data_IF_430168256721
#
_entry.id   IF_430168256721
#
_cell.length_a   1.000
_cell.length_b   1.000
_cell.length_c   1.000
_cell.angle_alpha   90.00
_cell.angle_beta   90.00
_cell.angle_gamma   90.00
#
_symmetry.space_group_name_H-M   'P 1'
#
loop_
_entity.id
_entity.type
_entity.pdbx_description
1 polymer ?
#
# COMPACT_ATOMS: atom_id res chain seq x y z
N UNK A 1 1.40 -6.60 -11.85
CA UNK A 1 0.34 -7.67 -10.92
C UNK A 1 -0.56 -8.22 -12.15
N UNK A 2 -0.32 -8.40 -13.12
CA UNK A 2 -1.12 -9.37 -13.88
C UNK A 2 -1.02 -10.99 -14.31
N UNK A 3 0.27 -11.05 -13.74
CA UNK A 3 0.84 -12.17 -13.75
C UNK A 3 0.87 -13.18 -11.94
N UNK A 4 0.82 -12.43 -11.34
CA UNK A 4 0.84 -12.70 -10.06
C UNK A 4 -0.19 -13.89 -9.48
N UNK A 5 -1.68 -13.63 -10.77
CA UNK A 5 -2.27 -15.07 -10.80
C UNK A 5 -2.59 -15.86 -11.09
N UNK A 6 -1.31 -16.45 -12.14
CA UNK A 6 -0.51 -17.47 -12.99
C UNK A 6 -0.57 -18.06 -12.22
N UNK A 7 0.53 -17.91 -10.98
CA UNK A 7 1.14 -18.50 -10.03
C UNK A 7 0.26 -19.11 -9.23
N UNK A 8 -0.89 -18.91 -8.82
CA UNK A 8 -1.74 -19.34 -7.92
C UNK A 8 -2.49 -20.48 -8.39
N UNK A 9 -2.36 -20.94 -9.88
CA UNK A 9 -2.63 -22.18 -9.94
C UNK A 9 -1.56 -23.37 -9.89
N UNK A 10 -0.69 -23.07 -10.08
CA UNK A 10 0.74 -23.80 -9.82
C UNK A 10 1.08 -24.21 -8.69
N UNK A 11 0.80 -23.14 -7.55
CA UNK A 11 1.03 -23.28 -6.26
C UNK A 11 -0.39 -24.22 -5.54
N UNK A 12 -1.57 -24.17 -5.71
CA UNK A 12 -2.29 -25.44 -5.70
C UNK A 12 -2.34 -26.54 -6.30
N UNK A 13 -1.86 -26.68 -6.87
CA UNK A 13 -1.35 -28.06 -7.79
C UNK A 13 -0.24 -29.19 -6.80
N UNK A 14 0.28 -28.34 -6.12
CA UNK A 14 1.37 -29.04 -5.24
C UNK A 14 1.48 -29.14 -3.55
N UNK A 15 0.36 -28.65 -3.29
CA UNK A 15 -0.61 -29.11 -1.94
C UNK A 15 -1.16 -30.36 -1.92
N UNK A 16 -1.04 -31.00 -2.61
CA UNK A 16 -1.43 -32.31 -2.70
C UNK A 16 -0.68 -33.30 -2.50
N UNK A 17 0.23 -33.29 -0.70
CA UNK A 17 0.36 -34.41 0.08
C UNK A 17 -1.06 -34.97 0.35
N UNK A 18 -1.15 -36.22 0.71
CA UNK A 18 -2.26 -36.85 1.23
C UNK A 18 -2.87 -36.08 2.66
N UNK A 19 -3.54 -35.37 2.76
CA UNK A 19 -3.49 -34.63 4.35
C UNK A 19 -4.63 -36.26 4.57
N UNK A 20 -3.96 -37.31 5.20
CA UNK A 20 -4.63 -38.33 5.49
C UNK A 20 -5.39 -37.96 6.79
N UNK A 21 -6.87 -38.03 6.98
CA UNK A 21 -7.54 -37.99 8.22
C UNK A 21 -8.18 -36.82 8.70
N UNK A 22 -8.16 -35.65 7.99
CA UNK A 22 -9.27 -34.49 7.81
C UNK A 22 -10.37 -34.50 6.65
N UNK A 23 -11.39 -34.57 7.61
CA UNK A 23 -12.51 -34.82 6.77
C UNK A 23 -12.48 -33.84 5.05
N UNK A 24 -12.93 -34.15 4.37
CA UNK A 24 -12.70 -33.46 3.02
C UNK A 24 -13.24 -32.12 3.41
N UNK A 25 -14.11 -31.62 4.24
CA UNK A 25 -14.29 -29.94 4.61
C UNK A 25 -13.29 -29.53 5.49
N UNK A 26 -12.36 -30.32 6.12
CA UNK A 26 -11.61 -29.09 6.86
C UNK A 26 -10.06 -29.19 6.08
N UNK A 27 -10.01 -30.29 4.80
CA UNK A 27 -8.77 -29.94 3.85
C UNK A 27 -9.12 -28.54 2.95
N UNK A 28 -10.50 -28.69 2.85
CA UNK A 28 -11.00 -26.96 1.71
C UNK A 28 -10.90 -25.67 2.62
N UNK A 29 -11.63 -25.83 4.31
CA UNK A 29 -11.05 -24.90 4.72
C UNK A 29 -9.34 -24.23 5.05
N UNK A 30 -8.53 -25.44 5.05
CA UNK A 30 -7.29 -25.40 5.29
C UNK A 30 -6.77 -24.31 4.79
N UNK A 31 -7.23 -25.07 3.03
CA UNK A 31 -6.66 -24.70 2.19
C UNK A 31 -7.79 -22.70 1.52
N UNK A 32 -8.53 -22.90 2.15
CA UNK A 32 -9.58 -21.21 1.90
C UNK A 32 -8.32 -20.22 3.13
N UNK A 33 -8.10 -20.66 4.10
CA UNK A 33 -7.26 -20.43 5.01
C UNK A 33 -5.89 -19.83 4.32
N UNK A 34 -5.25 -20.78 3.85
CA UNK A 34 -3.80 -20.30 3.36
C UNK A 34 -4.29 -19.21 1.86
N UNK A 35 -5.28 -19.77 1.15
CA UNK A 35 -5.69 -18.28 0.00
C UNK A 35 -6.04 -17.32 0.87
N UNK A 36 -7.28 -16.40 2.07
CA UNK A 36 -7.23 -15.70 2.72
C UNK A 36 -5.83 -14.87 3.31
N UNK A 37 -5.09 -15.41 3.89
CA UNK A 37 -4.11 -15.04 3.96
C UNK A 37 -3.25 -14.38 3.01
N UNK A 38 -2.79 -15.11 1.91
CA UNK A 38 -2.09 -14.95 0.71
C UNK A 38 -2.78 -13.71 0.05
N UNK A 39 -4.26 -13.38 -0.09
CA UNK A 39 -4.61 -12.43 -0.55
C UNK A 39 -4.86 -11.08 0.17
N UNK A 40 -4.09 -11.50 1.14
CA UNK A 40 -4.72 -10.00 2.55
C UNK A 40 -5.90 -9.94 3.02
N UNK A 41 -6.56 -10.82 2.83
CA UNK A 41 -8.06 -10.90 3.17
C UNK A 41 -7.98 -10.97 5.11
N UNK A 42 -7.66 -10.01 5.77
CA UNK A 42 -7.47 -10.11 7.61
C UNK A 42 -8.33 -10.89 8.36
N UNK A 43 -9.21 -10.25 8.05
CA UNK A 43 -10.72 -9.76 8.81
C UNK A 43 -10.87 -11.54 9.00
N UNK A 44 -11.17 -12.20 7.62
CA UNK A 44 -11.90 -13.04 7.09
C UNK A 44 -10.65 -14.57 7.32
N UNK A 45 -9.35 -14.43 7.08
CA UNK A 45 -8.74 -15.14 7.85
C UNK A 45 -8.47 -15.24 9.16
N UNK A 46 -8.92 -14.23 10.02
CA UNK A 46 -8.61 -14.36 11.63
C UNK A 46 -9.84 -15.19 11.74
N UNK A 47 -10.93 -14.64 11.46
CA UNK A 47 -12.51 -15.41 11.80
C UNK A 47 -11.78 -16.76 11.50
N UNK A 48 -11.48 -17.15 9.98
CA UNK A 48 -11.46 -18.79 9.60
C UNK A 48 -10.40 -19.37 10.70
N UNK A 49 -9.67 -19.02 11.02
CA UNK A 49 -8.44 -19.48 12.00
C UNK A 49 -8.87 -19.80 13.57
N UNK A 50 -9.52 -18.87 13.81
CA UNK A 50 -10.30 -19.12 15.43
C UNK A 50 -11.41 -20.08 15.35
N UNK A 51 -12.08 -20.33 14.38
CA UNK A 51 -13.19 -21.20 13.90
C UNK A 51 -12.46 -22.69 13.62
N UNK A 52 -11.23 -22.59 12.78
CA UNK A 52 -10.40 -23.90 12.56
C UNK A 52 -9.58 -24.81 14.18
N UNK A 53 -8.99 -23.67 14.72
CA UNK A 53 -8.54 -24.02 16.05
C UNK A 53 -9.39 -24.91 16.80
N UNK A 54 -10.44 -24.09 16.99
CA UNK A 54 -11.36 -24.86 18.15
C UNK A 54 -12.52 -26.38 17.39
N UNK A 55 -11.92 -26.28 16.45
CA UNK A 55 -12.46 -27.69 15.51
C UNK A 55 -11.26 -29.27 14.96
N UNK A 56 -10.16 -28.52 14.76
CA UNK A 56 -9.43 -28.99 13.79
C UNK A 56 -7.77 -29.12 14.37
N UNK A 57 -7.03 -30.05 13.74
CA UNK A 57 -5.63 -29.23 14.41
C UNK A 57 -5.10 -28.91 13.02
N UNK A 58 -4.69 -27.46 13.17
CA UNK A 58 -3.80 -26.59 12.01
C UNK A 58 -2.24 -27.28 12.13
N UNK A 59 -2.09 -27.47 10.76
CA UNK A 59 -0.26 -27.98 10.58
C UNK A 59 0.39 -27.08 11.14
N UNK A 60 1.75 -27.51 11.38
CA UNK A 60 2.44 -26.42 11.85
C UNK A 60 2.93 -25.24 11.17
N UNK A 61 3.36 -25.83 9.83
CA UNK A 61 3.42 -24.86 8.25
C UNK A 61 2.36 -23.57 8.40
N UNK A 62 1.47 -23.94 8.04
CA UNK A 62 0.07 -23.35 8.10
C UNK A 62 0.13 -22.09 9.33
N UNK A 63 0.40 -22.96 10.58
CA UNK A 63 0.23 -21.97 12.01
C UNK A 63 1.47 -21.03 11.63
N UNK A 64 2.47 -21.30 11.29
CA UNK A 64 3.51 -20.74 11.57
C UNK A 64 3.40 -19.59 10.40
N UNK A 65 2.45 -19.73 9.26
CA UNK A 65 2.49 -18.99 8.11
C UNK A 65 1.38 -17.77 8.34
N UNK A 66 0.36 -18.53 9.46
CA UNK A 66 -0.71 -17.42 9.60
C UNK A 66 -0.44 -16.51 11.09
N UNK A 67 0.55 -16.78 11.76
CA UNK A 67 1.29 -16.24 12.78
C UNK A 67 2.22 -14.62 12.17
N UNK A 68 3.13 -14.86 10.63
CA UNK A 68 3.71 -14.57 10.22
C UNK A 68 2.70 -13.56 9.65
N UNK A 69 1.71 -13.99 8.98
CA UNK A 69 1.06 -12.96 8.40
C UNK A 69 0.02 -11.64 9.15
N UNK A 70 -0.79 -12.61 10.38
CA UNK A 70 -1.18 -11.35 11.39
C UNK A 70 0.26 -10.72 12.27
N UNK A 71 1.31 -10.61 12.38
CA UNK A 71 2.55 -9.97 12.76
C UNK A 71 2.38 -9.13 11.47
N UNK A 72 2.52 -9.50 10.43
CA UNK A 72 3.42 -8.65 9.04
C UNK A 72 1.73 -7.33 8.94
N UNK A 73 0.19 -8.34 8.85
CA UNK A 73 -1.22 -7.20 8.85
C UNK A 73 -0.97 -5.88 9.85
N UNK A 74 -0.39 -6.13 11.27
CA UNK A 74 -0.30 -5.16 12.78
C UNK A 74 1.12 -4.84 12.40
N UNK A 75 1.60 -4.48 11.42
CA UNK A 75 3.11 -3.87 11.51
C UNK A 75 3.85 -4.49 12.83
N UNK A 76 3.67 -5.39 12.97
CA UNK A 76 4.49 -6.45 13.93
C UNK A 76 5.53 -6.77 13.59
N UNK A 77 6.65 -6.13 12.97
CA UNK A 77 8.19 -6.27 12.04
C UNK A 77 9.34 -7.24 12.40
N UNK A 78 9.18 -6.99 13.88
CA UNK A 78 9.99 -7.85 14.92
C UNK A 78 9.13 -9.44 14.75
N UNK A 79 7.88 -9.62 15.15
CA UNK A 79 7.21 -11.10 15.11
C UNK A 79 7.33 -11.57 13.91
N UNK A 80 6.80 -10.61 12.91
CA UNK A 80 6.85 -10.97 11.59
C UNK A 80 8.54 -11.93 10.99
N UNK A 81 9.46 -11.03 11.74
CA UNK A 81 10.49 -11.91 11.33
C UNK A 81 10.79 -13.03 12.05
N UNK A 82 10.62 -13.05 13.33
CA UNK A 82 10.47 -14.17 14.10
C UNK A 82 9.95 -15.83 13.62
N UNK A 83 8.56 -15.46 12.99
CA UNK A 83 8.11 -16.29 12.48
C UNK A 83 8.42 -16.66 10.62
N UNK A 84 8.82 -15.75 10.00
CA UNK A 84 9.50 -16.26 9.00
C UNK A 84 10.26 -16.37 8.66
N UNK A 85 11.49 -16.22 9.52
CA UNK A 85 12.44 -17.09 10.09
C UNK A 85 12.23 -18.56 10.31
N UNK A 86 11.30 -19.15 10.77
CA UNK A 86 10.95 -20.25 11.23
C UNK A 86 10.39 -21.02 10.19
N UNK A 87 9.39 -20.21 9.36
CA UNK A 87 8.92 -20.58 8.19
C UNK A 87 9.42 -20.91 6.92
N UNK A 88 10.67 -20.38 6.68
CA UNK A 88 11.12 -20.49 4.88
C UNK A 88 11.81 -22.12 5.01
N UNK A 89 12.44 -22.50 6.63
CA UNK A 89 12.99 -23.91 5.98
C UNK A 89 11.53 -24.99 5.60
N UNK A 90 10.56 -24.98 6.09
CA UNK A 90 10.02 -25.76 5.73
C UNK A 90 9.33 -25.52 4.11
N UNK A 91 9.19 -24.64 4.02
CA UNK A 91 8.65 -23.96 2.64
C UNK A 91 9.49 -24.52 1.24
N UNK A 92 11.17 -24.02 1.76
CA UNK A 92 12.31 -24.23 0.93
C UNK A 92 12.37 -25.70 0.08
N UNK A 93 11.69 -26.54 0.86
CA UNK A 93 11.98 -28.07 0.42
C UNK A 93 10.39 -28.85 -0.37
N UNK A 94 9.57 -27.83 0.00
CA UNK A 94 8.41 -28.15 -0.68
C UNK A 94 8.19 -27.36 -2.27
N UNK A 95 8.15 -26.19 -1.78
CA UNK A 95 8.49 -24.45 -2.85
C UNK A 95 9.33 -23.90 -4.10
N UNK A 96 10.90 -24.66 -3.54
CA UNK A 96 11.78 -24.46 -4.25
C UNK A 96 12.27 -22.72 -4.71
N UNK A 97 11.68 -22.70 -5.91
CA UNK A 97 11.85 -21.28 -6.21
C UNK A 97 11.22 -20.13 -5.97
N UNK A 98 9.84 -20.42 -5.30
CA UNK A 98 9.24 -19.28 -4.67
C UNK A 98 9.38 -19.04 -3.34
N UNK A 99 10.52 -19.40 -2.58
CA UNK A 99 10.99 -19.22 -1.36
C UNK A 99 11.72 -17.55 -1.88
N UNK A 100 12.23 -17.52 -2.59
CA UNK A 100 12.49 -15.73 -3.19
C UNK A 100 11.56 -14.64 -3.04
N UNK A 101 9.77 -15.49 -2.68
CA UNK A 101 9.05 -14.36 -2.21
C UNK A 101 9.29 -14.24 -0.92
N UNK A 102 9.81 -15.35 -0.05
CA UNK A 102 9.63 -15.33 1.24
C UNK A 102 10.88 -14.36 1.66
N UNK A 103 12.13 -14.74 0.93
CA UNK A 103 13.23 -13.95 1.24
C UNK A 103 13.15 -12.34 1.19
N UNK A 104 12.45 -12.05 -0.37
CA UNK A 104 12.18 -10.64 -0.34
C UNK A 104 11.38 -10.07 0.96
N UNK A 105 10.72 -10.54 1.52
CA UNK A 105 9.96 -10.25 2.28
C UNK A 105 10.81 -10.02 3.28
N UNK A 106 11.51 -11.17 3.98
CA UNK A 106 12.44 -11.28 5.33
C UNK A 106 13.35 -10.39 5.02
N UNK A 107 13.91 -10.05 3.93
CA UNK A 107 14.78 -9.26 3.50
C UNK A 107 14.16 -7.51 3.74
N UNK A 108 13.15 -6.86 3.18
CA UNK A 108 12.13 -5.79 4.31
C UNK A 108 12.39 -5.59 5.35
N UNK A 109 11.79 -6.61 5.86
CA UNK A 109 11.67 -6.78 7.16
C UNK A 109 13.43 -6.29 7.88
N UNK A 110 14.15 -6.87 7.64
CA UNK A 110 15.15 -6.42 7.99
C UNK A 110 16.49 -4.99 7.61
N UNK A 111 15.40 -4.48 6.69
CA UNK A 111 16.24 -3.16 6.23
C UNK A 111 14.96 -2.19 7.07
N UNK A 112 13.69 -2.48 7.66
CA UNK A 112 12.88 -1.74 8.42
C UNK A 112 13.58 -1.85 9.56
N UNK A 113 13.69 -2.82 10.26
CA UNK A 113 14.45 -3.36 11.87
C UNK A 113 16.40 -2.45 11.81
N UNK A 114 16.54 -2.21 10.11
CA UNK A 114 17.92 -1.88 10.55
C UNK A 114 18.75 -2.79 10.69
N UNK A 115 18.80 -3.90 10.36
CA UNK A 115 19.34 -5.44 10.57
C UNK A 115 20.30 -5.66 9.24
N UNK A 116 20.93 -4.68 9.06
CA UNK A 116 21.76 -4.82 7.71
C UNK A 116 22.67 -5.66 7.60
N UNK A 117 22.86 -6.07 8.38
CA UNK A 117 23.99 -7.66 8.37
C UNK A 117 23.15 -8.71 7.83
N UNK A 118 22.10 -9.01 8.43
CA UNK A 118 20.95 -9.86 8.33
C UNK A 118 20.50 -9.41 6.92
N UNK A 119 20.21 -8.69 6.47
CA UNK A 119 19.95 -8.19 5.28
C UNK A 119 20.78 -7.77 4.22
N UNK A 120 22.14 -8.12 4.23
CA UNK A 120 23.00 -8.65 3.29
C UNK A 120 23.13 -10.16 3.12
N UNK A 121 23.09 -11.08 4.23
CA UNK A 121 23.15 -11.98 4.10
C UNK A 121 21.79 -13.03 3.40
N UNK A 122 21.00 -12.37 3.68
CA UNK A 122 19.79 -12.41 2.62
C UNK A 122 19.69 -12.35 1.73
N UNK A 123 20.08 -11.11 1.02
CA UNK A 123 20.12 -10.81 -0.36
C UNK A 123 21.72 -11.84 -0.95
N UNK A 124 22.15 -11.94 -0.53
CA UNK A 124 23.69 -12.99 -0.74
C UNK A 124 22.56 -14.09 -1.28
N UNK A 125 21.89 -14.81 -0.30
CA UNK A 125 20.98 -15.94 -0.86
C UNK A 125 20.24 -16.08 -1.87
N UNK A 126 19.37 -14.91 -1.73
CA UNK A 126 18.75 -14.23 -3.09
C UNK A 126 19.31 -14.54 -4.20
N UNK A 127 20.45 -14.12 -4.19
CA UNK A 127 21.23 -13.83 -5.54
C UNK A 127 21.61 -15.11 -6.05
N UNK A 128 22.45 -15.73 -4.86
CA UNK A 128 23.05 -17.36 -5.29
C UNK A 128 21.56 -18.32 -5.43
N UNK A 129 20.71 -18.31 -5.08
CA UNK A 129 19.69 -19.16 -5.72
C UNK A 129 18.98 -18.23 -7.30
N UNK A 130 18.76 -16.99 -7.53
CA UNK A 130 19.10 -16.22 -8.45
C UNK A 130 19.84 -16.90 -9.89
N UNK A 131 21.11 -16.77 -9.45
CA UNK A 131 21.98 -17.11 -10.27
C UNK A 131 22.55 -18.92 -10.87
N UNK A 132 22.05 -19.76 -9.93
CA UNK A 132 22.48 -21.24 -9.46
C UNK A 132 21.05 -21.77 -10.89
N UNK A 133 19.68 -20.89 -10.52
CA UNK A 133 18.28 -21.69 -10.54
C UNK A 133 17.60 -21.62 -11.37
N UNK A 134 17.38 -20.01 -11.51
CA UNK A 134 16.66 -19.53 -11.51
C UNK A 134 16.56 -18.38 -13.04
N UNK A 135 18.05 -18.15 -13.36
CA UNK A 135 18.19 -17.07 -14.45
C UNK A 135 17.55 -17.63 -15.45
N UNK A 136 18.18 -19.45 -15.65
CA UNK A 136 17.94 -20.31 -16.81
C UNK A 136 16.34 -20.94 -17.43
N UNK A 137 15.83 -20.15 -16.51
CA UNK A 137 14.10 -20.37 -16.82
C UNK A 137 13.54 -20.12 -17.77
N UNK A 138 13.16 -20.61 -19.11
CA UNK A 138 12.72 -20.39 -20.56
C UNK A 138 10.61 -20.43 -20.64
N UNK A 139 10.43 -19.01 -20.64
CA UNK A 139 8.91 -18.88 -20.85
C UNK A 139 8.53 -18.15 -20.84
N UNK A 140 7.83 -17.41 -21.84
CA UNK A 140 6.96 -16.49 -21.88
C UNK A 140 6.08 -16.16 -20.07
N UNK A 141 5.61 -17.51 -19.87
CA UNK A 141 5.31 -17.38 -18.53
C UNK A 141 5.92 -16.41 -17.07
N UNK A 142 7.21 -17.16 -17.25
CA UNK A 142 7.96 -16.71 -15.97
C UNK A 142 8.76 -15.28 -16.47
N UNK A 143 8.59 -14.58 -17.75
CA UNK A 143 9.29 -13.23 -18.24
C UNK A 143 8.80 -11.92 -17.30
N UNK A 144 7.74 -12.13 -16.95
CA UNK A 144 7.15 -10.88 -15.97
C UNK A 144 7.72 -10.90 -14.26
N UNK A 145 7.67 -12.38 -14.00
CA UNK A 145 8.40 -12.70 -12.47
C UNK A 145 9.66 -12.38 -12.48
N UNK A 146 10.27 -13.23 -13.52
CA UNK A 146 11.92 -12.82 -13.64
C UNK A 146 12.61 -11.19 -13.69
N UNK A 147 11.43 -10.34 -14.83
CA UNK A 147 11.83 -9.08 -14.39
C UNK A 147 11.72 -8.19 -12.91
N UNK A 148 10.26 -9.23 -12.21
CA UNK A 148 10.34 -8.20 -10.76
C UNK A 148 11.49 -8.96 -10.11
N UNK A 149 12.04 -9.88 -10.23
CA UNK A 149 13.40 -10.65 -9.25
C UNK A 149 14.38 -9.87 -9.45
N UNK A 150 14.79 -9.49 -10.67
CA UNK A 150 15.99 -8.48 -11.24
C UNK A 150 15.48 -7.55 -11.03
N UNK A 151 14.31 -6.52 -10.35
CA UNK A 151 14.30 -5.04 -9.88
C UNK A 151 14.11 -5.22 -8.23
N UNK A 152 14.10 -6.33 -8.08
CA UNK A 152 14.21 -6.74 -6.66
C UNK A 152 15.33 -6.94 -6.44
N UNK A 153 16.07 -7.25 -6.87
CA UNK A 153 17.54 -7.76 -6.29
C UNK A 153 18.45 -6.62 -7.06
N UNK A 154 18.40 -5.78 -7.79
CA UNK A 154 18.82 -4.37 -7.69
C UNK A 154 18.51 -3.57 -6.82
N UNK A 155 17.26 -3.58 -6.47
CA UNK A 155 16.57 -2.48 -5.00
C UNK A 155 17.21 -3.16 -4.21
N UNK A 156 17.45 -4.64 -3.60
CA UNK A 156 18.14 -5.43 -2.49
C UNK A 156 19.47 -4.41 -2.39
N UNK A 157 20.60 -4.68 -3.44
CA UNK A 157 21.81 -4.16 -3.60
C UNK A 157 21.93 -2.93 -3.26
N UNK A 158 21.26 -2.02 -4.14
CA UNK A 158 21.06 -0.20 -3.47
C UNK A 158 20.72 -0.28 -2.17
N UNK A 159 19.84 -1.04 -1.63
CA UNK A 159 19.86 -0.33 -0.40
C UNK A 159 20.38 -1.41 1.24
N UNK A 160 21.11 -2.38 0.50
CA UNK A 160 22.76 -2.66 1.50
C UNK A 160 23.52 -2.00 1.33
N UNK A 161 23.62 -1.21 0.56
CA UNK A 161 24.99 -0.44 0.50
C UNK A 161 24.46 1.27 0.32
N UNK A 162 23.33 1.36 0.73
CA UNK A 162 22.36 2.37 1.25
C UNK A 162 23.00 2.81 2.99
N UNK A 163 23.38 4.21 3.52
CA UNK A 163 23.38 4.60 4.95
C UNK A 163 22.08 4.36 5.46
N UNK A 164 22.00 3.35 7.19
CA UNK A 164 20.53 3.07 7.49
C UNK A 164 19.84 3.87 7.30
N UNK A 165 18.29 4.19 7.20
CA UNK A 165 17.40 4.58 7.72
C UNK A 165 17.20 5.10 9.45
N UNK A 166 17.47 6.35 10.20
CA UNK A 166 17.43 6.18 11.49
C UNK A 166 16.19 7.30 11.73
N UNK A 167 15.56 7.26 13.09
CA UNK A 167 14.63 8.61 13.58
C UNK A 167 15.63 8.72 14.70
N UNK A 168 14.63 10.26 15.13
CA UNK A 168 15.32 10.64 16.77
C UNK A 168 13.74 11.29 16.95
N UNK A 169 13.31 11.11 18.08
CA UNK A 169 12.23 11.45 18.54
C UNK A 169 12.20 12.06 20.04
N UNK A 170 11.75 13.16 20.33
CA UNK A 170 12.32 13.56 22.07
C UNK A 170 10.76 12.71 22.91
N UNK A 171 11.23 12.62 23.68
CA UNK A 171 9.88 11.95 24.89
C UNK A 171 8.73 12.68 25.14
N UNK A 172 8.35 13.44 24.40
CA UNK A 172 6.99 14.27 24.17
C UNK A 172 6.56 14.23 23.52
N UNK A 173 5.03 13.78 23.56
CA UNK A 173 4.23 14.16 21.97
C UNK A 173 4.67 15.49 21.15
N UNK A 174 4.16 15.39 20.26
CA UNK A 174 4.27 16.66 19.27
C UNK A 174 3.12 16.54 18.67
N UNK A 175 3.43 17.73 17.96
CA UNK A 175 2.11 17.93 16.57
C UNK A 175 2.58 18.71 15.44
N UNK A 176 1.94 18.28 14.22
CA UNK A 176 2.11 19.55 13.22
C UNK A 176 0.74 20.52 12.83
N UNK A 177 0.36 21.42 12.68
CA UNK A 177 -0.73 22.11 12.39
C UNK A 177 -1.00 21.62 10.57
N UNK A 178 -2.15 21.02 10.88
CA UNK A 178 -2.70 20.43 9.50
C UNK A 178 -3.41 21.78 8.71
N UNK A 179 -3.45 22.00 7.34
CA UNK A 179 -4.56 22.57 6.44
C UNK A 179 -5.34 21.33 5.50
N UNK A 180 -6.24 21.73 5.36
CA UNK A 180 -7.31 21.31 4.83
C UNK A 180 -8.31 20.19 5.46
N UNK A 181 -9.57 20.26 5.07
CA UNK A 181 -10.01 18.61 5.78
C UNK A 181 -10.19 17.18 4.88
N UNK A 182 -9.81 17.96 3.41
CA UNK A 182 -9.34 16.19 2.92
C UNK A 182 -7.92 15.73 2.78
N UNK A 183 -7.46 16.39 2.93
CA UNK A 183 -5.75 15.91 3.09
C UNK A 183 -5.09 16.95 4.08
N UNK A 184 -4.04 15.69 4.81
CA UNK A 184 -3.56 15.98 5.97
C UNK A 184 -2.10 16.71 5.31
N UNK A 185 -2.23 18.20 5.11
CA UNK A 185 -1.30 18.85 4.43
C UNK A 185 -0.51 19.78 5.81
N UNK A 186 0.55 19.70 5.67
CA UNK A 186 1.63 20.71 6.76
C UNK A 186 2.58 20.78 6.52
N UNK A 187 3.57 21.87 7.29
CA UNK A 187 5.13 21.71 7.32
C UNK A 187 6.23 20.67 7.63
N UNK A 188 6.75 20.51 7.04
CA UNK A 188 8.09 19.89 7.12
C UNK A 188 9.37 20.53 6.98
N UNK A 189 10.52 20.17 7.27
CA UNK A 189 11.59 20.74 7.01
C UNK A 189 12.75 19.64 6.82
N UNK A 190 13.11 19.70 5.39
CA UNK A 190 14.11 19.24 4.76
C UNK A 190 15.31 19.36 4.54
N UNK A 191 16.35 18.60 4.86
CA UNK A 191 17.81 19.16 5.11
C UNK A 191 17.95 21.25 5.68
N UNK A 192 16.68 21.19 6.70
CA UNK A 192 16.81 22.20 7.35
C UNK A 192 15.96 23.21 6.24
N UNK A 193 15.02 23.29 5.30
CA UNK A 193 14.50 24.23 4.65
C UNK A 193 13.07 23.40 4.61
N UNK A 194 12.21 24.57 4.96
CA UNK A 194 10.57 24.33 5.10
C UNK A 194 9.74 24.04 3.84
N UNK A 195 8.90 23.17 3.54
CA UNK A 195 8.31 22.79 2.33
C UNK A 195 6.96 22.51 3.30
N UNK A 196 6.02 22.82 2.34
CA UNK A 196 4.51 22.43 2.04
C UNK A 196 4.63 20.71 1.81
N UNK A 197 3.95 19.81 2.87
CA UNK A 197 4.34 18.37 2.78
C UNK A 197 3.03 17.46 2.76
N UNK A 198 2.79 16.59 2.56
CA UNK A 198 1.09 15.67 2.94
C UNK A 198 1.57 14.34 3.09
N UNK A 199 1.07 13.80 3.94
CA UNK A 199 1.10 11.78 4.28
C UNK A 199 0.13 11.82 3.29
N UNK A 200 0.27 10.76 2.42
CA UNK A 200 -0.24 9.84 1.69
C UNK A 200 0.08 8.19 1.27
N UNK A 201 -1.37 7.69 2.42
CA UNK A 201 -0.78 6.63 2.83
C UNK A 201 -1.11 5.48 1.55
N UNK A 202 -1.59 5.80 0.66
CA UNK A 202 -1.76 5.32 -1.26
C UNK A 202 -0.18 5.50 -1.51
N UNK A 203 0.81 6.26 -1.23
CA UNK A 203 2.30 6.27 -1.67
C UNK A 203 3.10 5.20 -1.00
N UNK A 204 3.57 4.40 -1.73
CA UNK A 204 4.85 3.52 -1.42
C UNK A 204 6.06 4.01 -1.16
N UNK A 205 7.22 4.76 -1.82
CA UNK A 205 8.09 5.34 -1.46
C UNK A 205 8.42 6.19 0.01
N UNK A 206 9.22 6.07 0.71
CA UNK A 206 9.54 6.57 1.76
C UNK A 206 9.12 8.59 1.62
N UNK A 207 9.70 8.83 0.14
CA UNK A 207 9.51 10.19 -0.12
C UNK A 207 9.18 10.31 -1.56
N UNK A 208 8.66 11.40 -1.95
CA UNK A 208 8.22 11.91 -3.22
C UNK A 208 8.21 12.63 -3.28
N UNK A 209 8.71 13.50 -4.44
CA UNK A 209 8.68 14.94 -4.80
C UNK A 209 9.25 15.42 -6.34
N UNK A 210 8.69 16.46 -7.19
CA UNK A 210 9.22 16.78 -8.27
C UNK A 210 10.59 17.41 -8.24
N UNK A 211 10.90 16.98 -9.65
CA UNK A 211 12.67 17.52 -9.54
C UNK A 211 12.65 19.20 -9.57
N UNK A 212 11.84 19.98 -9.62
CA UNK A 212 12.32 21.45 -9.44
C UNK A 212 11.99 21.36 -8.21
N UNK A 213 11.19 20.66 -7.09
CA UNK A 213 11.15 21.31 -5.64
C UNK A 213 12.94 20.35 -5.03
N UNK A 214 13.09 19.39 -5.57
CA UNK A 214 14.96 18.70 -5.08
C UNK A 214 15.66 19.77 -5.53
N UNK A 215 15.77 20.52 -6.50
CA UNK A 215 16.44 21.49 -7.04
C UNK A 215 16.45 22.61 -5.83
N UNK A 216 15.54 23.22 -5.91
CA UNK A 216 15.17 24.65 -4.85
C UNK A 216 15.58 23.67 -3.82
N UNK A 217 15.49 23.04 -2.99
CA UNK A 217 16.18 22.35 -1.84
C UNK A 217 17.88 21.90 -1.68
N UNK A 218 18.11 22.09 -3.15
CA UNK A 218 19.68 21.39 -3.07
C UNK A 218 20.17 20.05 -3.11
N UNK A 219 18.94 19.44 -2.98
CA UNK A 219 18.85 17.38 -2.83
C UNK A 219 19.62 17.54 -4.01
N UNK A 220 20.63 16.49 -4.23
CA UNK A 220 21.66 15.78 -4.73
C UNK A 220 20.53 14.34 -5.34
N UNK A 221 20.76 13.95 -6.63
CA UNK A 221 20.31 12.79 -7.31
C UNK A 221 21.21 12.24 -8.27
N UNK A 222 20.76 10.84 -8.02
CA UNK A 222 22.10 9.82 -9.48
C UNK A 222 21.13 10.64 -10.88
N UNK A 223 21.91 10.17 -11.74
CA UNK A 223 21.86 10.31 -13.02
C UNK A 223 21.32 9.56 -13.49
N UNK A 224 20.65 8.28 -13.01
CA UNK A 224 20.16 6.88 -14.11
C UNK A 224 18.57 7.43 -13.38
N UNK A 225 17.79 7.28 -14.46
CA UNK A 225 16.91 7.31 -14.96
C UNK A 225 16.09 6.15 -14.78
N UNK A 226 14.62 6.00 -14.04
CA UNK A 226 14.14 5.14 -13.98
C UNK A 226 12.46 4.82 -13.83
N UNK A 227 12.27 4.02 -15.05
CA UNK A 227 10.35 3.72 -14.76
C UNK A 227 10.25 3.40 -13.98
N UNK A 228 9.02 4.06 -13.50
CA UNK A 228 8.13 4.05 -12.18
C UNK A 228 6.85 3.46 -12.35
N UNK A 229 6.39 2.66 -12.12
CA UNK A 229 4.71 2.32 -12.54
C UNK A 229 4.14 3.71 -11.36
N UNK A 230 3.37 4.19 -11.87
CA UNK A 230 2.57 4.89 -10.44
C UNK A 230 1.25 4.90 -11.11
N UNK A 231 -0.01 4.57 -10.47
CA UNK A 231 -1.38 4.19 -10.63
C UNK A 231 -1.85 4.34 -12.34
N UNK A 232 -0.73 2.77 -12.96
CA UNK A 232 -0.93 2.68 -13.74
C UNK A 232 -0.09 3.69 -15.15
N UNK A 233 0.74 4.55 -14.80
CA UNK A 233 1.50 5.37 -15.48
C UNK A 233 2.81 5.16 -15.32
N UNK A 234 3.58 5.45 -16.42
CA UNK A 234 4.96 5.20 -16.19
C UNK A 234 5.77 6.64 -15.62
N UNK A 235 6.43 6.94 -14.41
CA UNK A 235 7.46 8.12 -14.47
C UNK A 235 7.86 7.92 -14.45
N UNK A 236 9.29 8.98 -14.97
CA UNK A 236 10.78 9.07 -15.06
C UNK A 236 10.86 9.76 -14.08
N UNK A 237 12.07 8.62 -12.64
CA UNK A 237 12.21 9.11 -11.86
C UNK A 237 13.76 8.72 -11.66
N UNK A 238 14.00 9.81 -10.45
CA UNK A 238 15.78 9.79 -9.87
C UNK A 238 15.65 8.96 -8.86
N UNK A 239 16.66 8.40 -8.01
CA UNK A 239 16.85 7.80 -6.79
C UNK A 239 17.57 9.39 -6.39
N UNK A 240 17.29 9.35 -4.99
CA UNK A 240 17.83 10.49 -4.16
C UNK A 240 18.02 9.93 -2.21
N UNK A 241 18.86 10.61 -1.85
CA UNK A 241 18.74 9.85 -0.10
C UNK A 241 18.65 11.75 0.35
N UNK A 242 17.54 11.80 0.89
CA UNK A 242 17.73 13.01 2.04
C UNK A 242 18.36 12.77 3.09
N UNK A 243 18.97 13.60 3.30
CA UNK A 243 19.96 13.47 4.99
C UNK A 243 19.30 13.41 6.16
N UNK A 244 18.21 14.61 5.81
CA UNK A 244 17.21 14.57 7.13
C UNK A 244 16.09 15.02 6.99
N UNK A 245 14.87 14.69 7.62
CA UNK A 245 13.70 15.31 7.26
C UNK A 245 12.64 15.47 8.57
N UNK A 246 12.56 16.56 9.02
CA UNK A 246 11.87 16.86 10.14
C UNK A 246 9.99 17.25 9.87
N UNK A 247 9.95 16.33 10.99
CA UNK A 247 8.48 17.02 11.24
C UNK A 247 7.73 16.45 12.58
N UNK A 248 7.21 18.15 13.29
CA UNK A 248 7.27 18.03 14.56
C UNK A 248 8.50 18.06 15.54
N UNK A 249 8.19 17.05 16.18
CA UNK A 249 9.91 16.77 17.22
C UNK A 249 10.53 15.24 16.49
N UNK A 250 9.98 15.20 15.61
CA UNK A 250 10.49 13.69 15.34
C UNK A 250 11.78 14.36 13.44
N UNK A 251 12.59 13.63 13.92
CA UNK A 251 13.61 13.63 12.82
C UNK A 251 13.99 12.38 12.59
N UNK A 252 13.74 11.97 11.01
CA UNK A 252 14.18 11.16 10.05
C UNK A 252 15.40 11.61 9.45
N UNK A 253 16.77 10.28 9.49
CA UNK A 253 17.66 10.58 8.30
C UNK A 253 17.77 9.54 7.39
N UNK A 254 18.42 9.87 6.38
CA UNK A 254 18.97 9.04 5.18
C UNK A 254 17.57 8.23 4.94
N UNK A 255 16.65 9.18 4.28
CA UNK A 255 15.42 9.13 3.59
C UNK A 255 15.50 8.38 2.42
N UNK A 256 15.35 7.63 1.60
CA UNK A 256 15.24 6.87 -0.04
C UNK A 256 14.13 7.73 -0.07
N UNK A 257 14.62 8.24 -1.52
CA UNK A 257 13.75 9.49 -1.92
C UNK A 257 13.45 9.27 -3.50
N UNK A 258 12.66 9.08 -4.06
CA UNK A 258 11.93 9.23 -5.17
C UNK A 258 11.58 10.63 -6.00
N UNK A 259 12.46 11.49 -7.43
CA UNK A 259 12.26 12.52 -7.55
C UNK A 259 12.21 12.22 -9.48
N UNK A 260 10.49 12.56 -9.45
CA UNK A 260 10.26 12.72 -10.74
C UNK A 260 10.54 13.72 -11.83
N UNK A 261 10.51 13.45 -12.51
CA UNK A 261 10.68 14.49 -13.97
C UNK A 261 8.86 15.05 -14.42
N UNK A 262 8.94 16.35 -13.98
CA UNK A 262 7.97 16.88 -14.52
C UNK A 262 7.55 16.42 -16.50
N UNK A 263 6.10 16.15 -16.69
CA UNK A 263 6.18 16.05 -17.64
C UNK A 263 5.80 16.78 -18.78
N UNK A 264 6.47 17.44 -19.84
CA UNK A 264 5.90 18.89 -20.58
C UNK A 264 4.34 18.33 -21.62
N UNK A 265 4.51 17.33 -21.45
CA UNK A 265 3.11 16.88 -22.41
C UNK A 265 2.37 15.69 -22.26
N UNK A 266 0.77 16.15 -22.21
CA UNK A 266 -0.55 15.54 -21.65
C UNK A 266 -1.39 15.22 -23.13
N UNK A 267 -1.37 13.49 -23.62
CA UNK A 267 -2.37 13.52 -24.49
C UNK A 267 -3.74 13.60 -24.02
N UNK A 268 -4.29 14.45 -24.77
CA UNK A 268 -5.40 14.79 -24.45
C UNK A 268 -6.30 14.36 -25.70
N UNK A 269 -7.29 12.94 -25.15
CA UNK A 269 -8.29 12.50 -25.74
C UNK A 269 -9.28 13.31 -25.66
N UNK A 270 -9.46 14.18 -26.16
CA UNK A 270 -10.84 14.69 -26.65
C UNK A 270 -11.48 15.71 -28.03
N UNK A 271 -12.18 15.48 -28.93
CA UNK A 271 -12.69 16.10 -29.87
C UNK A 271 -13.06 17.49 -29.83
N UNK A 272 -13.49 17.89 -28.88
CA UNK A 272 -13.25 19.54 -28.71
C UNK A 272 -12.76 20.50 -28.17
N UNK A 273 -12.24 21.69 -28.90
CA UNK A 273 -11.15 22.12 -28.42
C UNK A 273 -11.62 23.01 -26.91
N UNK A 274 -13.01 23.58 -26.52
CA UNK A 274 -13.67 23.91 -25.78
C UNK A 274 -13.21 23.35 -24.35
N UNK A 275 -13.80 21.92 -24.57
CA UNK A 275 -13.86 20.75 -23.53
C UNK A 275 -12.07 20.47 -23.22
N UNK A 276 -10.97 20.33 -24.70
CA UNK A 276 -9.56 20.53 -24.24
C UNK A 276 -9.01 21.75 -23.45
N UNK A 277 -9.13 23.13 -23.97
CA UNK A 277 -8.90 24.55 -23.20
C UNK A 277 -9.17 24.06 -21.44
N UNK A 278 -10.60 23.47 -21.00
CA UNK A 278 -11.03 23.30 -19.86
C UNK A 278 -10.01 22.31 -18.66
N UNK A 279 -9.87 21.65 -19.38
CA UNK A 279 -9.04 20.12 -18.96
C UNK A 279 -7.70 20.18 -18.69
N UNK A 280 -7.06 20.84 -20.07
CA UNK A 280 -5.70 21.49 -19.44
C UNK A 280 -5.54 22.54 -18.33
N UNK A 281 -7.03 23.43 -18.22
CA UNK A 281 -6.86 24.13 -16.89
C UNK A 281 -6.77 23.59 -15.80
N UNK A 282 -7.32 22.48 -15.66
CA UNK A 282 -7.72 21.95 -14.67
C UNK A 282 -6.53 20.93 -14.18
N UNK A 283 -5.71 19.94 -15.22
CA UNK A 283 -4.95 19.55 -15.25
C UNK A 283 -3.61 20.24 -14.62
N UNK A 284 -3.56 20.97 -15.36
CA UNK A 284 -2.24 22.48 -15.23
C UNK A 284 -2.45 22.77 -13.49
N UNK A 285 -3.66 22.76 -13.03
CA UNK A 285 -3.78 23.24 -11.51
C UNK A 285 -3.89 21.73 -10.47
N UNK A 286 -3.82 20.85 -10.89
CA UNK A 286 -3.31 19.75 -10.19
C UNK A 286 -1.88 19.58 -10.19
N UNK A 287 -1.28 19.43 -11.49
CA UNK A 287 0.15 19.28 -11.69
C UNK A 287 0.80 20.70 -10.29
N UNK A 288 0.63 21.79 -10.71
CA UNK A 288 1.18 22.71 -9.61
C UNK A 288 1.03 22.53 -8.40
N UNK A 289 -0.36 21.72 -7.78
CA UNK A 289 -0.76 21.48 -6.52
C UNK A 289 0.26 20.35 -6.04
N UNK A 290 0.56 19.30 -7.02
CA UNK A 290 1.50 18.44 -6.70
C UNK A 290 2.68 18.17 -6.87
N UNK A 291 3.49 19.11 -7.80
CA UNK A 291 4.52 19.72 -8.28
C UNK A 291 5.47 20.35 -6.70
N UNK A 292 4.52 21.36 -6.20
CA UNK A 292 4.61 22.32 -5.02
C UNK A 292 4.89 21.40 -3.60
N UNK A 293 4.51 20.45 -3.31
CA UNK A 293 4.37 19.44 -2.36
C UNK A 293 5.46 18.92 -2.56
N UNK A 294 6.03 17.89 -1.26
CA UNK A 294 6.27 16.94 -0.94
C UNK A 294 5.00 15.73 -0.15
N UNK A 295 5.26 14.82 -1.08
CA UNK A 295 4.39 13.74 -0.12
C UNK A 295 5.04 12.55 0.07
N UNK A 296 5.37 12.19 1.85
CA UNK A 296 5.91 11.02 2.49
C UNK A 296 4.40 10.08 2.31
N UNK A 297 5.24 8.87 2.41
CA UNK A 297 4.60 8.10 2.61
C UNK A 297 4.50 6.98 3.50
N UNK A 298 3.43 5.70 3.05
CA UNK A 298 3.27 4.72 4.25
C UNK A 298 4.47 4.78 5.19
N UNK A 299 5.66 4.24 4.32
CA UNK A 299 6.75 3.46 5.12
C UNK A 299 7.01 4.99 6.20
N UNK A 300 7.08 6.13 5.85
CA UNK A 300 7.72 7.44 6.98
C UNK A 300 6.66 7.33 7.49
N UNK A 301 4.98 6.58 8.05
CA UNK A 301 4.10 6.24 8.76
C UNK A 301 4.11 5.44 9.59
N UNK A 302 4.62 4.59 9.08
CA UNK A 302 5.40 3.19 9.95
C UNK A 302 6.25 3.53 11.26
N UNK A 303 7.21 4.24 10.44
CA UNK A 303 8.34 4.52 11.28
C UNK A 303 8.02 5.39 12.54
N UNK A 304 7.07 5.94 12.48
CA UNK A 304 6.30 7.31 13.04
C UNK A 304 5.38 6.04 14.15
N UNK A 305 5.28 5.30 14.00
CA UNK A 305 4.08 4.25 14.57
C UNK A 305 2.76 4.38 14.88
N UNK A 306 2.51 5.50 15.95
CA UNK A 306 1.54 5.98 16.29
C UNK A 306 1.07 7.79 16.04
N UNK A 307 -0.02 7.99 14.70
CA UNK A 307 -0.64 9.62 14.12
C UNK A 307 -2.02 8.96 14.41
N UNK A 308 -2.26 10.22 15.17
CA UNK A 308 -3.68 11.33 15.24
C UNK A 308 -4.13 12.33 15.25
N UNK A 309 -5.00 12.43 13.85
CA UNK A 309 -5.73 12.93 13.18
C UNK A 309 -6.67 13.71 13.77
N UNK A 310 -6.66 14.87 14.24
CA UNK A 310 -7.41 16.06 15.04
C UNK A 310 -8.23 16.78 14.22
N UNK A 311 -8.85 16.75 13.23
CA UNK A 311 -9.82 17.97 12.31
C UNK A 311 -10.25 19.06 12.79
N UNK A 312 -10.75 18.47 14.05
CA UNK A 312 -11.88 19.80 15.06
C UNK A 312 -10.81 21.20 15.41
N UNK A 313 -9.74 20.41 15.75
CA UNK A 313 -8.50 21.40 16.16
C UNK A 313 -7.45 21.78 15.28
N UNK A 314 -7.75 21.00 13.81
CA UNK A 314 -6.69 21.12 13.08
C UNK A 314 -5.46 20.92 12.89
N UNK A 315 -5.20 19.65 13.66
CA UNK A 315 -4.19 19.29 14.44
C UNK A 315 -3.74 17.46 14.15
N UNK A 316 -2.32 17.63 13.62
CA UNK A 316 -2.09 15.97 13.46
C UNK A 316 -0.82 15.93 14.33
N UNK A 317 -1.29 14.58 15.80
CA UNK A 317 -0.12 14.41 16.98
C UNK A 317 0.51 13.41 16.36
N UNK A 318 1.29 13.38 17.21
CA UNK A 318 2.63 12.11 17.12
C UNK A 318 2.83 11.62 18.79
N UNK A 319 1.65 10.92 19.41
CA UNK A 319 1.67 10.07 20.63
C UNK A 319 3.16 9.30 21.13
N UNK A 320 4.06 9.76 22.13
CA UNK A 320 4.85 9.18 22.79
C UNK A 320 3.73 7.70 23.38
N UNK A 321 2.68 8.38 24.28
CA UNK A 321 2.40 7.57 25.57
C UNK A 321 1.53 6.59 24.67
N UNK A 322 1.34 5.44 25.11
CA UNK A 322 0.05 4.41 24.50
C UNK A 322 -1.40 5.21 25.05
N UNK A 323 -1.51 5.22 23.90
CA UNK A 323 -3.30 5.75 23.15
C UNK A 323 -4.10 4.31 23.83
N UNK A 324 -4.91 4.58 24.37
CA UNK A 324 -6.11 3.41 24.25
C UNK A 324 -7.15 3.46 23.05
N UNK A 325 -6.51 2.16 22.40
CA UNK A 325 -7.34 1.88 21.29
C UNK A 325 -8.32 1.11 21.04
N UNK A 326 -8.82 0.39 20.39
CA UNK A 326 -9.94 -0.55 20.44
C UNK A 326 -9.48 -1.84 20.90
N UNK A 327 -10.08 -2.71 21.39
CA UNK A 327 -9.22 -3.85 21.66
C UNK A 327 -9.17 -4.88 20.37
N UNK A 328 -9.96 -4.43 19.24
CA UNK A 328 -9.75 -5.20 17.77
C UNK A 328 -9.03 -4.25 16.99
N UNK A 329 -7.83 -4.48 15.90
CA UNK A 329 -7.77 -4.07 15.00
C UNK A 329 -8.51 -3.98 13.85
N UNK A 330 -8.95 -2.95 13.56
CA UNK A 330 -10.01 -2.27 12.41
C UNK A 330 -8.95 -1.59 11.23
N UNK A 331 -7.87 -1.96 11.15
CA UNK A 331 -7.23 -1.28 10.25
C UNK A 331 -6.01 -2.18 9.97
N UNK A 332 -5.65 -2.82 9.34
CA UNK A 332 -4.33 -3.25 8.66
C UNK A 332 -3.59 -3.49 7.68
N UNK A 333 -2.19 -3.24 7.39
CA UNK A 333 -1.47 -3.28 6.64
C UNK A 333 -1.30 -4.51 5.73
N UNK A 334 -0.87 -4.55 3.97
CA UNK A 334 -1.24 -5.18 3.45
C UNK A 334 -0.52 -4.81 2.32
N UNK A 335 0.61 -5.73 1.66
CA UNK A 335 1.35 -4.99 0.82
C UNK A 335 2.13 -3.69 1.08
N UNK A 336 1.39 -2.96 0.32
CA UNK A 336 2.34 -1.78 0.56
C UNK A 336 0.78 -0.45 0.26
N UNK A 337 -0.22 -0.65 1.20
CA UNK A 337 -1.01 0.50 1.62
C UNK A 337 -2.28 -0.29 3.07
N UNK A 338 -3.02 0.42 3.52
CA UNK A 338 -3.36 0.21 4.46
C UNK A 338 -4.73 0.00 4.35
N UNK A 339 -5.44 -0.53 5.23
CA UNK A 339 -6.91 -1.30 4.81
C UNK A 339 -7.91 -1.41 5.78
N UNK A 340 -8.74 -1.06 5.68
CA UNK A 340 -10.18 -0.66 6.93
C UNK A 340 -11.43 -1.49 6.69
N UNK A 341 -11.66 -2.49 7.41
CA UNK A 341 -13.52 -2.71 7.34
C UNK A 341 -14.07 -1.55 8.23
N UNK A 342 -14.85 -0.91 6.88
CA UNK A 342 -16.25 -0.84 7.58
C UNK A 342 -17.84 -1.24 7.19
N UNK A 343 -19.02 -0.90 7.35
CA UNK A 343 -20.15 -1.43 6.86
C UNK A 343 -20.69 -0.81 6.02
N UNK A 344 -21.04 -0.90 5.09
CA UNK A 344 -21.71 0.19 3.57
C UNK A 344 -23.21 -0.59 3.37
N UNK A 345 -24.42 0.20 4.01
CA UNK A 345 -25.03 -0.74 4.57
C UNK A 345 -25.89 -1.42 4.96
N UNK A 346 -25.31 -1.97 6.12
CA UNK A 346 -24.71 -3.44 7.05
C UNK A 346 -23.75 -4.73 6.28
N UNK A 347 -23.65 -4.14 5.05
CA UNK A 347 -22.78 -4.90 4.09
C UNK A 347 -21.42 -5.01 4.84
N UNK A 348 -20.27 -5.79 4.97
CA UNK A 348 -19.27 -5.76 5.42
C UNK A 348 -18.08 -5.27 4.10
N UNK A 349 -17.48 -4.50 4.22
CA UNK A 349 -16.62 -3.55 3.11
C UNK A 349 -15.70 -3.20 3.24
N UNK A 350 -14.37 -3.65 2.68
CA UNK A 350 -12.96 -3.80 2.75
C UNK A 350 -12.42 -2.81 2.29
N UNK A 351 -11.82 -1.72 2.56
CA UNK A 351 -11.55 -0.46 1.84
C UNK A 351 -10.40 -0.42 1.99
N UNK A 352 -9.16 -0.11 0.69
CA UNK A 352 -8.32 1.24 0.79
C UNK A 352 -8.24 2.12 1.32
N UNK A 353 -7.68 2.36 2.56
CA UNK A 353 -7.42 3.51 3.17
C UNK A 353 -6.27 4.56 2.61
N UNK A 354 -6.60 5.40 1.55
CA UNK A 354 -5.89 6.38 0.92
C UNK A 354 -5.90 7.65 1.39
N UNK A 355 -5.08 8.46 1.99
CA UNK A 355 -5.03 10.17 2.36
C UNK A 355 -4.79 11.00 1.28
N UNK A 356 -4.06 10.27 0.46
CA UNK A 356 -4.07 10.64 -0.90
C UNK A 356 -5.21 11.23 -2.04
N UNK A 357 -5.79 10.22 -1.51
CA UNK A 357 -7.41 10.25 -2.65
C UNK A 357 -8.02 11.79 -2.08
N UNK A 358 -8.73 12.05 -3.19
CA UNK A 358 -10.03 13.16 -3.13
C UNK A 358 -11.08 12.66 -3.23
N UNK A 359 -11.57 11.88 -3.02
CA UNK A 359 -13.06 11.23 -2.74
C UNK A 359 -13.01 10.78 -1.41
N UNK A 360 -14.25 10.43 -0.92
CA UNK A 360 -15.09 10.06 -0.09
C UNK A 360 -14.79 8.71 0.50
N UNK A 361 -15.44 7.68 -0.83
CA UNK A 361 -15.64 6.47 -0.46
C UNK A 361 -15.87 5.98 -2.07
N UNK A 362 -15.01 5.28 -2.51
CA UNK A 362 -14.98 4.33 -3.84
C UNK A 362 -15.66 3.03 -3.97
N UNK A 363 -16.32 3.06 -4.08
CA UNK A 363 -17.00 1.34 -4.08
C UNK A 363 -16.96 0.54 -5.72
N UNK A 364 -16.01 -0.49 -5.86
CA UNK A 364 -15.90 -1.27 -6.98
C UNK A 364 -16.90 -2.12 -7.30
N UNK A 365 -16.97 -1.84 -9.12
CA UNK A 365 -17.53 -2.23 -9.91
C UNK A 365 -18.03 -3.66 -9.62
N UNK A 366 -17.47 -4.54 -9.19
CA UNK A 366 -18.39 -6.02 -8.68
C UNK A 366 -18.18 -5.99 -7.47
N UNK A 367 -18.22 -5.00 -6.81
CA UNK A 367 -18.62 -5.41 -5.40
C UNK A 367 -20.52 -5.30 -5.49
N UNK A 368 -20.24 -3.71 -6.21
CA UNK A 368 -21.77 -2.99 -6.70
C UNK A 368 -22.65 -4.04 -7.01
N UNK A 369 -21.89 -4.66 -8.22
CA UNK A 369 -22.83 -5.54 -9.28
C UNK A 369 -23.18 -6.93 -8.02
N UNK A 370 -22.40 -7.38 -7.04
CA UNK A 370 -22.90 -8.17 -6.19
C UNK A 370 -24.34 -7.75 -5.51
N UNK A 371 -23.80 -6.65 -4.71
CA UNK A 371 -24.63 -5.89 -3.96
C UNK A 371 -25.60 -4.74 -4.25
N UNK A 372 -26.29 -5.41 -5.79
CA UNK A 372 -27.14 -3.96 -6.00
C UNK A 372 -28.54 -4.02 -5.02
N UNK A 373 -28.40 -5.08 -4.35
CA UNK A 373 -30.27 -4.70 -4.09
C UNK A 373 -30.26 -3.93 -2.70
N UNK A 374 -29.05 -3.89 -1.74
CA UNK A 374 -28.23 -3.40 -0.85
C UNK A 374 -28.42 -1.83 -0.84
N UNK A 375 -27.71 -1.60 -2.10
CA UNK A 375 -27.02 -0.39 -2.41
C UNK A 375 -27.70 0.58 -3.69
N UNK A 376 -28.96 0.72 -2.95
CA UNK A 376 -29.86 1.41 -3.91
C UNK A 376 -29.05 2.83 -4.78
N UNK A 377 -29.49 2.90 -6.25
CA UNK A 377 -28.74 4.43 -6.62
C UNK A 377 -29.64 4.99 -6.20
N UNK A 378 -29.37 6.76 -5.88
CA UNK A 378 -29.60 8.17 -5.57
C UNK A 378 -29.87 8.69 -7.08
N UNK A 379 -28.42 8.67 -7.95
CA UNK A 379 -28.61 9.51 -9.11
C UNK A 379 -27.24 8.72 -10.04
N UNK A 380 -27.08 8.71 -11.38
CA UNK A 380 -26.10 9.10 -12.01
C UNK A 380 -25.40 9.79 -12.96
N UNK A 381 -24.29 10.03 -12.28
CA UNK A 381 -23.59 11.28 -13.17
C UNK A 381 -23.35 10.99 -14.38
N UNK A 382 -23.82 11.35 -15.00
CA UNK A 382 -22.97 11.93 -16.68
C UNK A 382 -22.47 12.42 -17.52
N UNK A 383 -22.19 13.10 -16.31
CA UNK A 383 -20.72 14.59 -16.43
C UNK A 383 -19.53 14.00 -15.97
N UNK A 384 -18.58 13.87 -17.15
CA UNK A 384 -17.22 13.38 -16.70
C UNK A 384 -16.44 14.28 -15.66
N UNK A 385 -16.15 13.63 -14.30
CA UNK A 385 -15.51 14.17 -13.30
C UNK A 385 -13.95 14.26 -13.86
N UNK A 386 -13.04 14.73 -13.61
CA UNK A 386 -11.55 14.57 -13.78
C UNK A 386 -11.31 13.91 -12.30
N UNK A 387 -10.76 12.96 -12.46
CA UNK A 387 -9.89 12.17 -11.78
C UNK A 387 -8.66 12.45 -12.07
N UNK A 388 -7.51 13.10 -11.39
CA UNK A 388 -6.35 13.30 -11.69
C UNK A 388 -5.76 11.56 -10.59
N UNK A 389 -4.87 10.95 -11.32
CA UNK A 389 -4.27 9.99 -10.71
C UNK A 389 -2.93 10.44 -10.92
N UNK A 390 -2.19 11.09 -10.18
CA UNK A 390 -0.75 11.71 -10.08
C UNK A 390 -0.72 12.72 -11.09
N UNK A 391 0.53 13.12 -11.74
CA UNK A 391 0.57 13.99 -12.87
C UNK A 391 0.08 13.81 -13.99
N UNK A 392 -0.15 12.79 -14.74
CA UNK A 392 -0.12 12.60 -16.31
C UNK A 392 -1.65 12.50 -16.65
N UNK A 393 -2.14 11.88 -16.18
CA UNK A 393 -3.57 11.39 -16.45
C UNK A 393 -4.82 11.97 -15.81
N UNK A 394 -5.23 12.51 -17.15
CA UNK A 394 -6.88 13.05 -16.73
C UNK A 394 -7.95 11.84 -17.08
N UNK A 395 -8.48 11.53 -16.21
CA UNK A 395 -9.74 10.22 -16.45
C UNK A 395 -11.07 11.19 -16.44
N UNK A 396 -11.86 11.22 -17.60
CA UNK A 396 -13.11 11.22 -17.29
C UNK A 396 -13.66 9.84 -17.45
N UNK A 397 -14.34 9.82 -15.93
CA UNK A 397 -15.49 8.50 -15.37
C UNK A 397 -16.80 9.09 -15.53
N UNK A 398 -17.56 8.09 -15.41
CA UNK A 398 -18.90 8.40 -15.45
C UNK A 398 -18.95 7.51 -13.72
N UNK A 399 -19.70 8.02 -13.20
CA UNK A 399 -20.05 7.31 -11.33
C UNK A 399 -21.82 7.37 -11.05
N UNK A 400 -22.02 6.40 -10.61
CA UNK A 400 -23.44 6.43 -9.75
C UNK A 400 -23.23 6.81 -8.55
N UNK A 401 -23.69 7.52 -7.96
CA UNK A 401 -23.77 8.01 -6.43
C UNK A 401 -25.07 6.59 -5.46
N UNK A 402 -24.93 6.39 -4.57
CA UNK A 402 -25.39 5.74 -3.79
C UNK A 402 -26.52 6.72 -2.98
N UNK A 403 -27.72 6.02 -2.68
CA UNK A 403 -28.77 6.93 -2.24
C UNK A 403 -28.79 6.61 -0.72
N UNK A 404 -28.41 7.67 -0.12
CA UNK A 404 -28.77 7.50 1.57
C UNK A 404 -27.78 6.20 1.79
N UNK A 405 -26.38 6.44 1.62
CA UNK A 405 -25.89 4.99 2.29
C UNK A 405 -25.28 5.21 3.53
N UNK A 406 -25.48 4.12 4.14
CA UNK A 406 -25.08 4.41 5.99
C UNK A 406 -24.11 3.71 5.99
N UNK A 407 -22.74 4.63 6.12
CA UNK A 407 -21.58 3.91 6.59
C UNK A 407 -21.14 3.57 8.61
N UNK A 408 -20.94 2.43 8.71
CA UNK A 408 -20.26 2.20 10.26
C UNK A 408 -18.96 1.69 10.07
N UNK A 409 -18.38 2.69 10.74
CA UNK A 409 -16.69 2.42 11.57
C UNK A 409 -16.47 2.03 12.38
N UNK A 410 -16.29 1.23 13.31
CA UNK A 410 -15.81 1.03 14.72
C UNK A 410 -17.18 1.05 15.20
N UNK A 411 -18.58 1.01 15.10
CA UNK A 411 -19.39 0.63 15.90
C UNK A 411 -20.25 1.83 16.10
N UNK A 412 -19.42 3.00 15.33
CA UNK A 412 -19.97 4.29 15.40
C UNK A 412 -20.32 4.58 13.41
N UNK A 413 -21.58 5.11 13.73
CA UNK A 413 -22.05 5.96 12.45
C UNK A 413 -21.24 6.79 12.07
N UNK A 414 -21.00 6.78 11.02
CA UNK A 414 -20.01 7.90 10.02
C UNK A 414 -20.74 9.15 9.32
N UNK A 415 -20.37 9.89 9.32
CA UNK A 415 -20.98 11.34 8.52
C UNK A 415 -20.32 11.86 7.71
N UNK A 416 -20.37 11.78 6.35
CA UNK A 416 -20.11 12.93 5.53
C UNK A 416 -18.97 14.13 5.82
N UNK A 417 -17.98 14.14 5.26
CA UNK A 417 -17.74 15.82 6.14
C UNK A 417 -18.23 16.69 5.30
N UNK A 418 -18.96 16.99 4.34
CA UNK A 418 -19.56 17.60 3.59
C UNK A 418 -20.73 17.21 2.78
N UNK A 419 -21.66 18.14 2.31
CA UNK A 419 -22.98 17.69 1.46
C UNK A 419 -22.70 17.12 0.85
N UNK A 420 -21.33 17.69 -0.28
CA UNK A 420 -20.88 17.02 -1.77
C UNK A 420 -20.21 15.65 -1.62
N UNK A 421 -19.54 15.18 -0.38
CA UNK A 421 -19.21 13.73 -0.48
C UNK A 421 -20.04 12.91 -0.31
N UNK A 422 -19.70 12.32 -1.52
CA UNK A 422 -20.71 11.15 -2.02
C UNK A 422 -20.08 9.24 -2.06
N UNK A 423 -20.57 8.64 -1.77
CA UNK A 423 -20.92 7.18 -2.02
C UNK A 423 -20.54 6.94 -2.82
N UNK A 424 -19.79 6.74 -4.11
CA UNK A 424 -19.40 6.34 -5.71
C UNK A 424 -19.26 5.31 -6.22
N UNK A 425 -20.10 4.87 -6.95
CA UNK A 425 -19.27 3.53 -7.60
C UNK A 425 -18.82 3.86 -9.10
N UNK A 426 -17.98 3.78 -9.66
CA UNK A 426 -17.18 3.70 -10.86
C UNK A 426 -17.66 2.72 -11.77
N UNK A 427 -17.59 2.93 -12.87
CA UNK A 427 -17.84 2.11 -14.13
C UNK A 427 -16.74 1.27 -14.63
N UNK A 428 -15.48 1.48 -14.05
CA UNK A 428 -14.48 1.07 -14.54
C UNK A 428 -14.13 -0.42 -13.04
N UNK A 429 -13.85 -1.22 -13.51
CA UNK A 429 -13.29 -2.18 -12.65
C UNK A 429 -12.08 -1.78 -11.95
N UNK A 430 -11.86 -2.22 -11.00
CA UNK A 430 -10.16 -2.02 -10.16
C UNK A 430 -9.37 -2.71 -10.26
N UNK A 431 -8.65 -2.17 -10.87
CA UNK A 431 -7.38 -3.46 -11.48
C UNK A 431 -7.05 -4.58 -9.84
N UNK A 432 -7.01 -4.08 -8.59
CA UNK A 432 -7.08 -4.60 -7.81
C UNK A 432 -8.30 -5.52 -7.13
N UNK A 433 -8.39 -6.73 -7.70
CA UNK A 433 -9.54 -8.03 -7.38
C UNK A 433 -9.59 -7.66 -5.98
N UNK A 434 -8.46 -7.59 -4.88
CA UNK A 434 -8.73 -7.85 -3.54
C UNK A 434 -9.27 -6.77 -2.87
N UNK A 435 -10.56 -5.45 -2.49
CA UNK A 435 -10.88 -5.26 -2.13
C UNK A 435 -11.72 -4.13 -2.93
N UNK A 436 -13.27 -4.01 -1.94
CA UNK A 436 -13.99 -3.70 -2.14
C UNK A 436 -14.21 -2.03 -2.70
N UNK A 437 -13.30 -1.83 -2.65
CA UNK A 437 -13.37 0.05 -2.85
C UNK A 437 -11.89 0.81 -2.09
N UNK A 438 -12.08 2.02 -1.95
CA UNK A 438 -10.96 3.07 -1.42
C UNK A 438 -11.81 3.91 -0.56
N UNK A 439 -11.43 4.44 0.25
CA UNK A 439 -11.62 5.29 1.43
C UNK A 439 -10.89 6.37 1.89
#
# INVERSE_FOLDING_TARGET
MRYWKTYYIICLIFMLTPLTLCGQVDAERLQELDKLMFNGRYFESKELYKNLSDTTTIPSDLDLFYKFRMAQFLNKTDSAVYYLEKYIPYYYEDCGNQVLILYSMLFDAYIELGYKDKALCTYQQMKQLWDESLSNINGKAYEGWQTDIKNFLSYAESAVNSPPITMKRSNTSSFVDIKGHDKPVFQAKYNGISQTTIFDTGMQPYCFLSKKLAEGMGIRYDSIERNKVVVNETLVCVRSIIDSIEVGNITFYNIPTLIYKESESIPYVSSSLRKKRRMKKALDSVRTWVAERVCLGLPIMKLIGKIQTDYDHNRMCFPVSDVTLSKEANIYAYEKGLYMRIKLNDIDFTANLDTGSGEYIEVDSAFYEKHQKEMPIGFVMKKNRFGVAMVHQARMSSYKSLKNPVIIFDNKLMQPPTIDDEVRVYSVKSIAPLFDGFV
#
